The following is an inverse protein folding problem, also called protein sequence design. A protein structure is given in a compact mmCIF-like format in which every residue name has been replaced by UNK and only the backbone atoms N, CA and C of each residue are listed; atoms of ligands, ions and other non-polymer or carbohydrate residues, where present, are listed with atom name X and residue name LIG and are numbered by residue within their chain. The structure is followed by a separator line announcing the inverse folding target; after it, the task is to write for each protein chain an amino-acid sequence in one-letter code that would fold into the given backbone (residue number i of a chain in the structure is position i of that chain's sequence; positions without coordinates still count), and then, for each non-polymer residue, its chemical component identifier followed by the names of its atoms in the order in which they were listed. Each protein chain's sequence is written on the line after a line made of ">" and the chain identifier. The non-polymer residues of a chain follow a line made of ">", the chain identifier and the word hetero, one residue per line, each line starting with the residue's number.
data_IF_751479871088
#
_entry.id   IF_751479871088
#
_cell.length_a   1.000
_cell.length_b   1.000
_cell.length_c   1.000
_cell.angle_alpha   90.00
_cell.angle_beta   90.00
_cell.angle_gamma   90.00
#
_symmetry.space_group_name_H-M   'P 1'
#
loop_
_entity.id
_entity.type
_entity.pdbx_description
1 polymer ?
#
# COMPACT_ATOMS: atom_id res chain seq x y z
N UNK A 1 -3.87 19.77 14.51
CA UNK A 1 -4.34 20.18 13.14
C UNK A 1 -4.33 18.92 11.93
N UNK A 2 -5.61 18.97 11.52
CA UNK A 2 -6.01 18.10 10.74
C UNK A 2 -5.02 19.03 8.89
N UNK A 3 -4.28 18.27 8.75
CA UNK A 3 -3.82 18.36 7.36
C UNK A 3 -4.79 17.60 6.05
N UNK A 4 -5.40 17.86 5.04
CA UNK A 4 -6.02 17.44 4.16
C UNK A 4 -5.05 17.88 2.61
N UNK A 5 -4.92 16.61 2.27
CA UNK A 5 -4.37 16.89 0.97
C UNK A 5 -5.41 16.05 -0.07
N UNK A 6 -5.76 17.33 -1.38
CA UNK A 6 -6.74 16.26 -2.02
C UNK A 6 -6.04 16.40 -3.77
N UNK A 7 -6.17 16.02 -4.44
CA UNK A 7 -5.68 15.00 -5.77
C UNK A 7 -7.15 15.04 -6.80
N UNK A 8 -6.69 16.19 -7.64
CA UNK A 8 -7.99 16.10 -9.26
C UNK A 8 -7.82 15.34 -9.63
N UNK A 9 -8.71 14.78 -11.04
CA UNK A 9 -8.26 14.46 -12.37
C UNK A 9 -7.91 12.89 -12.46
N UNK A 10 -8.45 12.36 -11.03
CA UNK A 10 -7.96 10.79 -10.61
C UNK A 10 -8.68 10.15 -11.57
N UNK A 11 -7.44 9.04 -12.57
CA UNK A 11 -8.55 8.22 -13.36
C UNK A 11 -8.17 6.67 -13.09
N UNK A 12 -7.57 6.65 -12.12
CA UNK A 12 -7.04 5.07 -11.14
C UNK A 12 -7.00 5.22 -9.78
N UNK A 13 -7.17 4.50 -9.13
CA UNK A 13 -6.67 3.94 -7.60
C UNK A 13 -6.76 2.61 -7.45
N UNK A 14 -5.14 2.15 -7.00
CA UNK A 14 -5.08 1.11 -7.04
C UNK A 14 -4.26 0.67 -5.77
N UNK A 15 -4.48 -0.43 -5.45
CA UNK A 15 -3.11 -1.32 -4.30
C UNK A 15 -2.00 -1.69 -5.10
N UNK A 16 -1.27 -1.11 -4.80
CA UNK A 16 0.39 -2.01 -4.79
C UNK A 16 0.80 -2.01 -4.46
N UNK A 17 0.56 -2.59 -3.02
CA UNK A 17 1.42 -2.75 -1.69
C UNK A 17 0.72 -3.27 -0.24
N UNK A 18 0.36 -4.80 0.43
CA UNK A 18 0.54 -4.61 1.81
C UNK A 18 1.25 -5.12 2.38
N UNK A 19 1.28 -4.60 3.92
CA UNK A 19 1.95 -5.14 4.64
C UNK A 19 1.55 -4.96 6.30
N UNK A 20 0.54 -6.08 6.48
CA UNK A 20 -0.40 -6.33 7.43
C UNK A 20 0.84 -6.22 8.98
N UNK A 21 2.66 -6.76 9.04
CA UNK A 21 3.09 -6.94 9.70
C UNK A 21 3.67 -5.32 10.07
N UNK A 22 3.71 -4.71 9.26
CA UNK A 22 4.21 -3.22 9.01
C UNK A 22 2.78 -2.55 9.96
N UNK A 23 2.30 -2.62 10.85
CA UNK A 23 1.35 -1.75 11.29
C UNK A 23 -0.18 -1.54 10.26
N UNK A 24 -0.59 -2.60 9.64
CA UNK A 24 -1.31 -3.21 8.70
C UNK A 24 -1.14 -2.07 7.32
N UNK A 25 -0.22 -1.73 7.11
CA UNK A 25 0.23 -0.82 6.04
C UNK A 25 -0.20 -0.98 4.35
N UNK A 26 -0.89 -0.06 3.81
CA UNK A 26 -1.60 -0.22 2.43
C UNK A 26 -0.40 0.89 1.83
N UNK A 27 -0.19 0.54 0.50
CA UNK A 27 0.24 1.14 0.07
C UNK A 27 -0.95 1.60 -1.43
N UNK A 28 -1.29 3.06 -2.03
CA UNK A 28 -2.16 3.11 -3.13
C UNK A 28 -1.23 3.41 -4.17
N UNK A 29 -1.07 3.47 -5.77
CA UNK A 29 -1.44 4.38 -6.32
C UNK A 29 -2.14 4.78 -6.87
N UNK A 30 -2.09 6.23 -7.14
CA UNK A 30 -3.25 7.06 -7.77
C UNK A 30 -2.51 7.83 -9.12
N UNK A 31 -3.47 7.50 -10.16
CA UNK A 31 -3.00 8.22 -11.36
C UNK A 31 -3.39 8.87 -11.89
N UNK A 32 -3.04 10.03 -12.44
CA UNK A 32 -3.91 11.18 -12.80
C UNK A 32 -4.45 11.19 -14.66
N UNK A 33 -5.10 12.02 -14.79
CA UNK A 33 -5.52 12.09 -16.95
C UNK A 33 -3.85 12.43 -17.51
N UNK A 34 -3.28 13.31 -16.63
CA UNK A 34 -2.34 13.66 -17.35
C UNK A 34 -1.02 12.46 -17.32
N UNK A 35 -1.53 11.37 -17.16
CA UNK A 35 -0.67 10.01 -17.29
C UNK A 35 0.13 10.35 -15.52
N UNK A 36 0.81 10.85 -14.95
CA UNK A 36 0.94 11.11 -13.75
C UNK A 36 1.10 9.72 -12.79
N UNK A 37 1.79 9.28 -11.86
CA UNK A 37 1.72 8.00 -10.53
C UNK A 37 1.88 9.13 -9.70
N UNK A 38 1.42 8.84 -8.16
CA UNK A 38 2.61 8.73 -7.52
C UNK A 38 1.73 7.44 -6.25
N UNK A 39 2.36 7.70 -5.05
CA UNK A 39 1.92 6.54 -4.43
C UNK A 39 1.89 7.15 -3.01
N UNK A 40 0.74 6.81 -1.99
CA UNK A 40 0.78 6.85 -0.55
C UNK A 40 0.70 5.61 0.47
N UNK A 41 1.37 6.05 1.05
CA UNK A 41 1.52 4.61 2.37
C UNK A 41 0.34 5.06 3.36
N UNK A 42 -0.31 4.44 3.49
CA UNK A 42 -1.38 4.31 4.71
C UNK A 42 -1.22 3.08 6.07
N UNK A 43 -0.99 3.64 7.30
CA UNK A 43 -0.84 3.03 8.35
C UNK A 43 -2.39 2.86 9.38
N UNK A 44 -2.49 2.02 10.47
CA UNK A 44 -3.45 1.80 10.90
C UNK A 44 -4.22 0.94 10.66
N UNK A 45 -6.07 1.34 10.83
CA UNK A 45 -7.15 0.52 10.03
C UNK A 45 -7.26 0.87 8.94
N UNK A 46 -6.51 0.12 8.49
CA UNK A 46 -6.47 -0.05 6.39
C UNK A 46 -7.57 -1.05 5.59
N UNK A 47 -8.98 -1.81 6.71
CA UNK A 47 -9.28 -2.93 6.27
C UNK A 47 -10.53 -2.68 5.36
N UNK A 48 -10.87 -1.45 5.26
CA UNK A 48 -11.56 -1.14 3.79
C UNK A 48 -11.03 -0.78 2.65
N UNK A 49 -9.46 -0.63 2.65
CA UNK A 49 -8.75 -0.71 1.36
C UNK A 49 -9.00 -2.10 0.51
N UNK A 50 -8.93 -3.11 1.34
CA UNK A 50 -8.96 -4.73 0.30
C UNK A 50 -9.55 -4.51 -1.06
N UNK A 51 -10.98 -4.15 -0.66
CA UNK A 51 -11.86 -4.08 -1.47
C UNK A 51 -11.61 -2.83 -2.77
N UNK A 52 -9.89 -2.51 -3.07
CA UNK A 52 -9.88 -1.86 -4.05
C UNK A 52 -9.19 -2.43 -5.16
N UNK A 53 -9.26 -2.68 -6.55
CA UNK A 53 -8.33 -3.10 -7.36
C UNK A 53 -6.48 -3.35 -6.87
N UNK A 54 -6.35 -4.32 -7.31
CA UNK A 54 -5.13 -4.55 -7.03
C UNK A 54 -4.41 -4.27 -8.46
N UNK A 55 -2.91 -3.29 -8.42
CA UNK A 55 -2.34 -3.16 -9.84
C UNK A 55 -1.50 -4.38 -10.34
N UNK A 56 -0.86 -4.60 -11.41
CA UNK A 56 -0.31 -5.48 -12.01
C UNK A 56 1.12 -5.91 -11.05
N UNK A 57 1.63 -4.92 -10.26
CA UNK A 57 2.65 -4.93 -9.31
C UNK A 57 2.39 -5.06 -8.11
N UNK A 58 1.10 -5.43 -7.38
CA UNK A 58 0.87 -5.98 -5.85
C UNK A 58 1.42 -6.46 -5.35
N UNK A 59 2.31 -6.11 -4.59
CA UNK A 59 3.29 -6.70 -3.40
C UNK A 59 2.39 -6.96 -2.14
N UNK A 60 1.99 -8.46 -1.70
CA UNK A 60 2.41 -8.57 -0.43
C UNK A 60 3.30 -9.15 0.55
N UNK A 61 3.53 -8.89 1.38
CA UNK A 61 4.76 -8.60 2.50
C UNK A 61 4.50 -9.45 3.59
N UNK A 62 3.31 -9.89 4.01
CA UNK A 62 2.43 -10.33 5.09
C UNK A 62 2.99 -11.78 5.31
N UNK A 63 3.66 -12.56 4.27
CA UNK A 63 4.31 -13.64 4.54
C UNK A 63 5.56 -14.04 4.00
N UNK A 64 6.40 -13.17 4.54
CA UNK A 64 7.57 -13.22 4.65
C UNK A 64 7.85 -13.97 5.98
N UNK A 65 8.20 -14.93 5.63
CA UNK A 65 8.72 -15.81 6.74
C UNK A 65 10.42 -15.59 7.15
N UNK A 66 10.26 -14.87 7.67
CA UNK A 66 11.87 -14.56 8.62
C UNK A 66 12.44 -15.79 9.00
N UNK A 67 13.14 -16.82 8.08
CA UNK A 67 14.32 -17.56 8.20
C UNK A 67 15.37 -17.34 9.12
N UNK A 68 14.98 -16.65 10.22
CA UNK A 68 16.21 -16.36 11.40
C UNK A 68 16.71 -17.74 11.76
N UNK A 69 18.13 -17.77 10.69
CA UNK A 69 19.18 -18.17 11.11
C UNK A 69 19.52 -18.83 12.11
N UNK A 70 19.11 -19.99 12.45
CA UNK A 70 19.56 -20.55 13.60
C UNK A 70 20.67 -20.73 14.12
N UNK A 71 20.67 -19.85 16.06
CA UNK A 71 21.79 -19.64 16.45
C UNK A 71 22.65 -20.78 16.59
N UNK A 72 23.72 -20.90 16.05
CA UNK A 72 24.48 -21.76 16.31
C UNK A 72 25.86 -21.32 17.44
N UNK A 73 25.13 -22.70 18.27
CA UNK A 73 25.68 -22.27 20.16
C UNK A 73 27.68 -22.09 19.57
#
# INVERSE_FOLDING_TARGET
>A
MLMTTNVHNVTSVELVGCDLNNSGSRTLAITCDDGSTFEIGLFGETAALENLPKSATFRDFTDVEVNLFEEVE
#
